data_IF_857955969196
#
_entry.id   IF_857955969196
#
_cell.length_a   1.000
_cell.length_b   1.000
_cell.length_c   1.000
_cell.angle_alpha   90.00
_cell.angle_beta   90.00
_cell.angle_gamma   90.00
#
_symmetry.space_group_name_H-M   'P 1'
#
loop_
_entity.id
_entity.type
_entity.pdbx_description
1 polymer ?
#
# COMPACT_ATOMS: atom_id res chain seq x y z
N UNK A 1 9.28 -5.90 -8.74
CA UNK A 1 10.57 -6.23 -8.86
C UNK A 1 10.94 -7.18 -7.43
N UNK A 2 10.18 -8.54 -7.71
CA UNK A 2 10.55 -9.66 -6.26
C UNK A 2 12.39 -9.71 -6.51
N UNK A 3 12.51 -9.25 -5.32
CA UNK A 3 14.43 -9.41 -4.77
C UNK A 3 14.29 -11.00 -4.53
N UNK A 4 14.84 -11.66 -5.33
CA UNK A 4 14.96 -13.06 -5.17
C UNK A 4 16.72 -13.50 -4.55
N UNK A 5 16.33 -14.12 -3.44
CA UNK A 5 18.22 -14.46 -3.05
C UNK A 5 18.12 -16.29 -3.09
N UNK A 6 19.18 -16.25 -2.68
CA UNK A 6 19.81 -17.69 -3.03
C UNK A 6 20.21 -18.38 -1.42
N UNK A 7 19.35 -19.37 -0.88
CA UNK A 7 20.20 -20.36 0.17
C UNK A 7 20.39 -21.20 0.28
N UNK A 8 21.91 -22.08 0.92
CA UNK A 8 22.53 -22.95 0.58
C UNK A 8 21.58 -23.85 1.50
N UNK A 9 20.87 -24.81 1.46
CA UNK A 9 20.70 -26.02 2.93
C UNK A 9 20.88 -27.19 2.34
N UNK A 10 22.09 -27.41 3.09
CA UNK A 10 22.60 -28.83 2.70
C UNK A 10 23.58 -28.71 1.42
N UNK A 11 23.08 -29.68 0.58
CA UNK A 11 23.76 -30.21 -0.74
C UNK A 11 23.25 -28.82 -2.17
N UNK A 12 21.73 -28.32 -1.43
CA UNK A 12 20.29 -27.49 -1.83
C UNK A 12 20.64 -26.26 -2.44
N UNK A 13 20.81 -25.18 -3.51
CA UNK A 13 20.46 -23.63 -3.38
C UNK A 13 18.90 -23.91 -3.77
N UNK A 14 18.19 -23.21 -2.89
CA UNK A 14 16.84 -22.77 -2.57
C UNK A 14 16.79 -21.43 -2.69
N UNK A 15 15.78 -20.97 -4.03
CA UNK A 15 15.46 -19.38 -3.97
C UNK A 15 14.51 -19.40 -3.02
N UNK A 16 14.72 -17.82 -2.45
CA UNK A 16 13.87 -17.32 -1.27
C UNK A 16 13.54 -16.19 -1.70
N UNK A 17 11.92 -16.08 -1.55
CA UNK A 17 11.60 -14.13 -2.06
C UNK A 17 11.11 -13.88 -0.90
N UNK A 18 11.53 -12.39 -0.50
CA UNK A 18 10.74 -11.54 0.74
C UNK A 18 9.44 -11.62 0.63
N UNK A 19 8.91 -11.93 1.68
CA UNK A 19 6.95 -12.11 2.25
C UNK A 19 6.75 -11.21 3.03
N UNK A 20 7.87 -9.92 3.30
CA UNK A 20 7.82 -9.50 4.65
C UNK A 20 6.55 -8.40 3.89
N UNK A 21 5.19 -8.13 4.13
CA UNK A 21 4.27 -7.45 3.20
C UNK A 21 4.26 -6.04 3.83
N UNK A 22 4.22 -5.32 3.24
CA UNK A 22 3.97 -3.52 3.44
C UNK A 22 2.76 -3.81 3.98
N UNK A 23 2.62 -3.60 4.73
CA UNK A 23 1.55 -3.42 6.28
C UNK A 23 0.84 -1.78 5.66
N UNK A 24 -0.05 -2.24 4.98
CA UNK A 24 -1.46 -0.85 4.77
C UNK A 24 -2.44 -1.22 5.93
N UNK A 25 -3.03 0.16 6.61
CA UNK A 25 -3.81 0.24 7.53
C UNK A 25 -5.27 0.81 6.72
N UNK A 26 -5.64 -0.37 7.08
CA UNK A 26 -7.72 -0.26 6.53
C UNK A 26 -8.27 0.95 7.29
N UNK A 27 -7.88 1.67 8.44
CA UNK A 27 -8.62 2.50 8.66
C UNK A 27 -8.51 4.12 8.46
N UNK A 28 -6.85 4.42 8.12
CA UNK A 28 -6.62 5.61 7.43
C UNK A 28 -5.92 5.27 5.95
N UNK A 29 -5.70 4.04 5.48
CA UNK A 29 -5.07 3.82 4.20
C UNK A 29 -3.51 3.76 4.20
N UNK A 30 -2.82 4.57 4.92
CA UNK A 30 -1.69 4.64 5.02
C UNK A 30 -0.74 3.38 4.88
N UNK A 31 0.63 3.75 4.81
CA UNK A 31 1.69 2.07 4.97
C UNK A 31 2.22 2.72 6.01
N UNK A 32 2.68 1.47 7.02
CA UNK A 32 3.32 1.24 7.88
C UNK A 32 3.00 0.82 9.05
N UNK A 33 1.75 0.60 9.35
CA UNK A 33 0.92 0.18 10.48
C UNK A 33 -0.09 -0.22 10.46
N UNK A 34 -0.96 -0.99 11.26
CA UNK A 34 -2.15 -1.45 10.67
C UNK A 34 -3.17 -0.93 11.66
N UNK A 35 -4.60 -1.28 11.85
CA UNK A 35 -5.83 -0.94 12.03
C UNK A 35 -5.48 -0.80 13.60
N UNK A 36 -4.95 -1.54 14.35
CA UNK A 36 -5.03 -1.29 15.81
C UNK A 36 -4.52 -0.18 16.38
N UNK A 37 -3.19 0.12 16.04
CA UNK A 37 -2.11 1.17 16.65
C UNK A 37 -2.89 2.64 15.64
N UNK A 38 -3.75 2.24 14.99
CA UNK A 38 -4.53 3.55 14.05
C UNK A 38 -4.65 4.50 15.01
N UNK A 39 -4.01 5.92 15.01
CA UNK A 39 -4.89 7.61 15.46
C UNK A 39 -6.07 8.17 14.95
N UNK A 40 -6.46 7.71 14.09
CA UNK A 40 -7.49 8.87 13.74
C UNK A 40 -8.71 8.12 14.18
N UNK A 41 -9.92 9.44 14.09
CA UNK A 41 -11.02 9.06 14.94
C UNK A 41 -11.78 7.86 13.95
N UNK A 42 -12.33 8.29 12.68
CA UNK A 42 -13.32 8.01 11.45
C UNK A 42 -12.41 6.98 10.82
N UNK A 43 -12.95 5.77 9.83
CA UNK A 43 -12.02 5.51 9.03
C UNK A 43 -12.42 6.34 7.64
N UNK A 44 -11.48 5.93 6.80
CA UNK A 44 -11.00 6.93 5.44
C UNK A 44 -11.75 5.96 4.29
N UNK A 45 -12.59 6.28 3.00
CA UNK A 45 -13.03 5.45 2.03
C UNK A 45 -11.83 5.40 0.95
N UNK A 46 -11.66 4.10 1.07
CA UNK A 46 -10.62 3.62 -0.29
C UNK A 46 -10.64 4.04 -1.41
N UNK A 47 -11.99 4.61 -2.30
CA UNK A 47 -12.29 4.70 -3.12
C UNK A 47 -12.05 6.49 -3.12
N UNK A 48 -12.83 7.45 -2.38
CA UNK A 48 -12.88 8.93 -2.93
C UNK A 48 -12.21 9.76 -1.71
N UNK A 49 -11.55 8.74 -0.22
CA UNK A 49 -11.40 9.48 0.36
C UNK A 49 -11.68 10.28 1.42
N UNK A 50 -13.36 9.89 1.29
CA UNK A 50 -14.15 10.18 2.41
C UNK A 50 -14.32 9.66 3.66
N UNK A 51 -15.29 10.51 4.81
CA UNK A 51 -14.83 9.60 6.06
C UNK A 51 -16.32 8.76 5.72
N UNK A 52 -15.82 7.56 5.65
CA UNK A 52 -17.20 6.79 5.76
C UNK A 52 -16.67 5.32 4.88
N UNK A 53 -17.54 4.26 5.56
CA UNK A 53 -17.25 2.75 4.87
C UNK A 53 -17.12 2.84 3.44
N UNK A 54 -16.07 2.19 2.80
CA UNK A 54 -15.78 1.92 1.36
C UNK A 54 -17.62 0.95 0.53
N UNK A 55 -17.89 0.69 1.57
CA UNK A 55 -19.18 -0.16 1.02
C UNK A 55 -20.22 0.88 0.47
N UNK A 56 -20.66 2.09 1.14
CA UNK A 56 -21.40 3.07 0.83
C UNK A 56 -21.10 4.37 0.16
N UNK A 57 -20.15 4.25 -0.48
CA UNK A 57 -19.57 5.19 -1.15
C UNK A 57 -20.33 5.63 -2.74
N UNK A 58 -20.69 6.89 -2.17
CA UNK A 58 -21.81 7.35 -3.30
C UNK A 58 -20.93 7.21 -4.55
N UNK A 59 -19.79 7.94 -4.61
CA UNK A 59 -18.97 8.19 -5.78
C UNK A 59 -18.48 7.17 -6.74
N UNK A 60 -18.58 6.26 -5.71
CA UNK A 60 -18.57 4.41 -6.32
C UNK A 60 -19.28 4.26 -7.09
N UNK A 61 -20.87 4.39 -6.50
CA UNK A 61 -22.01 4.21 -7.07
C UNK A 61 -22.46 5.16 -7.85
N UNK A 62 -21.87 5.88 -8.19
CA UNK A 62 -22.30 6.91 -9.60
C UNK A 62 -20.91 6.57 -10.49
N UNK A 63 -20.32 5.77 -10.60
CA UNK A 63 -19.14 5.46 -11.17
C UNK A 63 -18.26 6.85 -11.54
N UNK A 64 -17.58 7.90 -10.55
CA UNK A 64 -17.03 8.51 -10.77
C UNK A 64 -14.94 7.86 -10.53
N UNK A 65 -14.49 8.34 -11.04
CA UNK A 65 -13.38 7.98 -10.72
C UNK A 65 -12.74 8.22 -9.33
N UNK A 66 -12.00 7.25 -8.70
CA UNK A 66 -11.23 6.69 -7.76
C UNK A 66 -10.27 7.42 -7.51
N UNK A 67 -10.39 8.29 -6.28
CA UNK A 67 -9.22 9.49 -5.54
C UNK A 67 -7.83 8.36 -4.71
N UNK A 68 -7.08 8.33 -4.86
CA UNK A 68 -6.11 7.74 -3.95
C UNK A 68 -5.18 8.67 -2.83
N UNK A 69 -6.15 8.67 -1.86
CA UNK A 69 -5.47 9.40 -0.13
C UNK A 69 -4.16 9.70 0.01
N UNK A 70 -2.93 8.39 -0.46
CA UNK A 70 -1.68 8.43 -0.07
C UNK A 70 -1.01 9.49 -1.20
N UNK A 71 -1.54 9.55 -2.20
CA UNK A 71 -0.88 10.47 -3.68
C UNK A 71 -1.43 11.89 -3.16
N UNK A 72 -2.96 11.77 -2.79
CA UNK A 72 -3.57 12.86 -2.76
C UNK A 72 -2.99 13.86 -1.11
N UNK A 73 -2.68 13.24 -0.47
CA UNK A 73 -2.15 13.60 0.89
C UNK A 73 -0.13 14.25 0.74
N UNK A 74 0.52 13.60 -0.49
CA UNK A 74 1.47 13.33 -0.86
C UNK A 74 1.78 14.63 -1.74
N UNK A 75 1.11 15.33 -1.79
CA UNK A 75 0.81 16.87 -3.29
C UNK A 75 1.53 17.04 -4.25
N UNK A 76 1.94 15.98 -4.73
CA UNK A 76 3.14 15.67 -6.08
C UNK A 76 2.55 15.90 -7.19
N UNK A 77 2.79 16.80 -7.51
CA UNK A 77 2.31 17.53 -9.26
C UNK A 77 3.06 16.17 -10.18
N UNK A 78 1.91 15.78 -11.18
CA UNK A 78 2.47 14.69 -12.13
C UNK A 78 2.13 13.01 -11.20
N UNK A 79 1.45 13.17 -10.26
CA UNK A 79 1.17 11.52 -9.95
C UNK A 79 0.03 11.16 -10.28
N UNK A 80 -0.71 10.58 -11.00
CA UNK A 80 -1.91 9.99 -10.68
C UNK A 80 -2.37 9.71 -9.69
N UNK A 81 -4.07 10.60 -9.74
CA UNK A 81 -4.73 9.98 -8.17
C UNK A 81 -6.12 9.47 -8.83
N UNK A 82 -6.38 9.08 -9.99
CA UNK A 82 -7.44 7.66 -10.92
C UNK A 82 -6.97 6.66 -9.95
N UNK A 83 -6.82 6.14 -9.12
CA UNK A 83 -6.46 5.19 -8.87
C UNK A 83 -7.14 5.16 -7.01
N UNK A 84 -7.12 3.84 -6.36
CA UNK A 84 -7.78 3.41 -5.16
C UNK A 84 -6.54 3.03 -4.92
N UNK A 85 -6.43 3.74 -3.20
CA UNK A 85 -5.44 3.62 -2.14
C UNK A 85 -4.73 2.41 -2.17
N UNK A 86 -5.04 1.05 -2.45
CA UNK A 86 -4.60 -0.03 -2.46
C UNK A 86 -4.21 -0.89 -4.22
N UNK A 87 -3.72 0.35 -4.79
CA UNK A 87 -3.57 0.05 -5.92
C UNK A 87 -1.51 -0.54 -5.92
N UNK A 88 -1.63 -1.29 -6.75
CA UNK A 88 0.03 -1.48 -7.10
C UNK A 88 0.59 -0.56 -7.56
N UNK A 89 -0.31 -0.38 -8.88
CA UNK A 89 0.49 0.98 -9.85
C UNK A 89 0.81 2.31 -8.66
N UNK A 90 0.53 2.48 -7.88
CA UNK A 90 0.26 3.40 -7.09
C UNK A 90 2.13 3.95 -6.74
N UNK A 91 2.42 4.89 -7.21
CA UNK A 91 4.29 5.21 -7.23
C UNK A 91 4.21 5.15 -5.68
N UNK A 92 3.13 6.29 -5.17
CA UNK A 92 3.79 6.18 -3.38
C UNK A 92 3.95 4.69 -2.65
N UNK A 93 2.71 3.85 -2.99
CA UNK A 93 2.90 2.46 -2.63
C UNK A 93 4.31 1.76 -2.90
N UNK A 94 4.58 2.13 -4.13
CA UNK A 94 5.78 1.26 -4.72
C UNK A 94 7.14 2.11 -3.89
N UNK A 95 6.96 3.42 -3.58
CA UNK A 95 8.18 4.07 -2.67
C UNK A 95 8.15 3.41 -1.22
N UNK A 96 6.63 3.17 -0.70
CA UNK A 96 6.91 2.62 0.91
C UNK A 96 7.55 1.10 0.36
N UNK A 97 6.97 0.09 -0.54
CA UNK A 97 7.83 -1.58 -0.67
C UNK A 97 8.99 -1.39 -0.73
N UNK A 98 9.72 -0.35 -1.76
CA UNK A 98 10.95 -0.14 -1.71
C UNK A 98 11.46 0.62 -0.69
N UNK A 99 11.33 0.83 0.30
CA UNK A 99 11.61 1.65 1.40
C UNK A 99 12.05 -0.03 2.41
N UNK A 100 10.76 -0.50 2.46
CA UNK A 100 11.15 -1.92 3.49
C UNK A 100 11.44 -3.13 2.94
N UNK A 101 11.45 -3.25 1.51
CA UNK A 101 12.70 -4.18 0.99
C UNK A 101 14.03 -3.62 0.87
N UNK A 102 14.53 -2.52 1.85
CA UNK A 102 15.33 -2.15 1.14
C UNK A 102 16.72 -2.68 2.69
N UNK A 103 15.54 -2.64 3.27
CA UNK A 103 17.03 -3.27 4.83
C UNK A 103 16.62 -4.60 4.85
N UNK A 104 16.34 -5.35 3.72
CA UNK A 104 16.48 -6.81 3.90
C UNK A 104 17.31 -7.14 2.94
N UNK A 105 18.87 -7.72 4.07
CA UNK A 105 19.60 -8.24 3.71
C UNK A 105 19.34 -9.69 3.22
N UNK A 106 19.44 -10.67 2.66
CA UNK A 106 19.50 -12.43 2.35
C UNK A 106 20.75 -12.34 1.79
N UNK A 107 21.97 -12.90 3.30
CA UNK A 107 23.03 -13.65 3.06
C UNK A 107 22.82 -15.10 2.69
#
# INVERSE_FOLDING_TARGET
LQNFAVVHISIKRCAISDQSPLVQCTKCLANGHNKSICKIAKELCSYCTGEHNGRDCRDRARGKEPTCVNCKAAKRTGCDLAHTAFSEECQKRQKWDGIARSRVAYC
#
